data_IF_730408838377
#
_entry.id   IF_730408838377
#
_cell.length_a   1.000
_cell.length_b   1.000
_cell.length_c   1.000
_cell.angle_alpha   90.00
_cell.angle_beta   90.00
_cell.angle_gamma   90.00
#
_symmetry.space_group_name_H-M   'P 1'
#
loop_
_entity.id
_entity.type
_entity.pdbx_description
1 polymer ?
#
# COMPACT_ATOMS: atom_id res chain seq x y z
N UNK A 1 -8.98 13.54 -23.76
CA UNK A 1 -8.37 12.50 -22.08
C UNK A 1 -9.11 11.80 -22.06
N UNK A 2 -8.88 10.79 -22.83
CA UNK A 2 -9.25 8.94 -22.73
C UNK A 2 -8.11 8.29 -21.46
N UNK A 3 -9.11 7.88 -20.76
CA UNK A 3 -8.50 6.34 -19.79
C UNK A 3 -7.14 6.79 -19.48
N UNK A 4 -6.54 7.42 -18.52
CA UNK A 4 -5.72 6.89 -17.28
C UNK A 4 -5.37 5.66 -17.26
N UNK A 5 -4.38 4.76 -17.97
CA UNK A 5 -4.26 3.47 -17.58
C UNK A 5 -3.78 3.70 -16.27
N UNK A 6 -3.73 2.10 -15.78
CA UNK A 6 -3.47 1.58 -14.37
C UNK A 6 -2.16 2.22 -14.43
N UNK A 7 -1.56 2.88 -13.47
CA UNK A 7 -0.10 3.32 -13.37
C UNK A 7 0.92 2.19 -13.72
N UNK A 8 0.59 1.37 -13.62
CA UNK A 8 1.67 -0.28 -14.66
C UNK A 8 1.45 -0.38 -15.81
N UNK A 9 0.64 -0.02 -16.62
CA UNK A 9 0.06 0.33 -17.75
C UNK A 9 1.09 1.33 -18.15
N UNK A 10 0.58 2.58 -17.67
CA UNK A 10 1.70 3.42 -18.35
C UNK A 10 3.15 3.33 -18.07
N UNK A 11 3.69 2.55 -16.97
CA UNK A 11 4.98 2.15 -17.18
C UNK A 11 5.44 1.31 -17.84
N UNK A 12 4.55 -0.05 -18.44
CA UNK A 12 4.94 -0.73 -19.34
C UNK A 12 4.95 -0.08 -20.30
N UNK A 13 3.82 0.74 -21.10
CA UNK A 13 4.17 1.71 -22.15
C UNK A 13 4.66 2.85 -22.47
N UNK A 14 5.72 2.86 -21.22
CA UNK A 14 6.30 4.73 -20.70
C UNK A 14 7.62 4.73 -21.62
N UNK A 15 8.50 3.18 -21.98
CA UNK A 15 9.92 3.65 -22.88
C UNK A 15 9.01 3.54 -24.77
N UNK A 16 7.75 3.12 -25.01
CA UNK A 16 7.20 3.32 -26.12
C UNK A 16 6.81 4.65 -25.83
N UNK A 17 6.12 4.91 -25.24
CA UNK A 17 5.78 6.63 -25.57
C UNK A 17 6.92 7.29 -25.48
N UNK A 18 8.03 7.08 -25.03
CA UNK A 18 9.36 7.97 -24.74
C UNK A 18 9.65 8.49 -26.29
N UNK A 19 9.79 6.96 -27.12
CA UNK A 19 10.01 7.23 -28.28
C UNK A 19 9.20 8.51 -29.64
N UNK A 20 7.93 8.69 -28.86
CA UNK A 20 6.66 9.45 -29.75
C UNK A 20 6.98 10.45 -29.09
N UNK A 21 7.23 11.10 -28.12
CA UNK A 21 7.60 12.55 -27.17
C UNK A 21 8.80 13.32 -27.70
N UNK A 22 9.03 14.29 -28.51
CA UNK A 22 10.26 14.33 -28.66
C UNK A 22 11.16 14.72 -27.31
N UNK A 23 12.52 14.73 -28.21
CA UNK A 23 13.33 14.97 -26.60
C UNK A 23 13.63 16.44 -25.53
N UNK A 24 13.96 16.09 -24.88
CA UNK A 24 14.40 17.71 -24.19
C UNK A 24 15.01 18.84 -24.90
N UNK A 25 16.09 18.31 -25.56
CA UNK A 25 16.42 19.44 -26.19
C UNK A 25 15.36 20.47 -27.34
N UNK A 26 15.07 19.26 -27.91
CA UNK A 26 13.86 19.82 -29.41
C UNK A 26 12.58 20.19 -28.55
N UNK A 27 12.30 19.93 -27.40
CA UNK A 27 11.07 20.56 -27.02
C UNK A 27 11.55 21.82 -26.81
N UNK A 28 12.63 22.29 -26.29
CA UNK A 28 13.14 23.96 -25.98
C UNK A 28 13.03 24.46 -27.21
N UNK A 29 14.11 23.87 -28.14
CA UNK A 29 14.04 24.31 -29.12
C UNK A 29 12.45 24.82 -30.26
N UNK A 30 11.76 23.77 -29.88
CA UNK A 30 10.41 24.16 -30.75
C UNK A 30 9.74 25.33 -29.49
N UNK A 31 9.68 25.23 -28.81
CA UNK A 31 8.93 26.13 -27.59
C UNK A 31 9.66 27.71 -28.23
N UNK A 32 10.90 27.23 -28.53
CA UNK A 32 11.28 29.44 -28.64
C UNK A 32 11.36 29.40 -29.75
N UNK A 33 10.99 28.77 -30.79
CA UNK A 33 10.63 29.06 -32.32
C UNK A 33 8.98 29.32 -32.07
N UNK A 34 8.06 28.75 -31.12
CA UNK A 34 6.86 29.40 -30.63
C UNK A 34 6.88 30.62 -30.85
N UNK A 35 8.08 31.15 -29.20
CA UNK A 35 8.12 32.33 -28.74
C UNK A 35 8.26 33.12 -29.57
N UNK A 36 9.58 33.21 -30.84
CA UNK A 36 9.53 33.62 -31.48
C UNK A 36 9.22 34.23 -32.67
N UNK A 37 7.86 33.55 -32.76
CA UNK A 37 6.39 33.41 -33.62
C UNK A 37 5.73 34.14 -32.68
N UNK A 38 5.67 34.72 -31.79
CA UNK A 38 4.79 35.05 -31.33
C UNK A 38 3.50 34.30 -30.52
N UNK A 39 3.46 32.84 -30.59
CA UNK A 39 2.34 31.94 -30.14
C UNK A 39 3.19 31.53 -28.33
N UNK A 40 1.89 31.18 -27.94
CA UNK A 40 2.34 30.33 -27.03
C UNK A 40 2.39 28.81 -26.75
N UNK A 41 3.86 28.72 -26.53
CA UNK A 41 3.98 27.31 -26.56
C UNK A 41 3.20 26.31 -25.65
N UNK A 42 1.90 26.33 -26.01
CA UNK A 42 1.29 25.26 -24.80
C UNK A 42 1.61 24.06 -25.00
N UNK A 43 1.51 24.02 -26.72
CA UNK A 43 1.93 22.46 -26.50
C UNK A 43 3.55 21.65 -26.08
N UNK A 44 4.33 22.38 -26.30
CA UNK A 44 5.49 22.19 -25.79
C UNK A 44 5.47 22.12 -24.45
N UNK A 45 4.78 22.86 -23.45
CA UNK A 45 4.57 22.83 -22.05
C UNK A 45 3.90 21.26 -21.49
N UNK A 46 2.34 20.97 -22.12
CA UNK A 46 1.92 19.81 -22.49
C UNK A 46 3.01 18.46 -22.56
N UNK A 47 3.56 18.26 -23.47
CA UNK A 47 4.52 18.02 -24.34
C UNK A 47 5.38 17.49 -23.52
N UNK A 48 5.98 18.40 -22.63
CA UNK A 48 7.44 18.50 -21.56
C UNK A 48 6.78 17.77 -20.00
N UNK A 49 5.74 17.98 -19.52
CA UNK A 49 5.18 17.47 -18.75
C UNK A 49 5.05 15.66 -18.67
N UNK A 50 4.30 15.37 -20.02
CA UNK A 50 3.98 14.23 -19.93
C UNK A 50 5.30 13.78 -20.38
N UNK A 51 6.40 14.15 -20.86
CA UNK A 51 7.93 13.63 -21.12
C UNK A 51 8.28 13.23 -20.19
N UNK A 52 8.31 14.05 -18.63
CA UNK A 52 9.05 14.25 -17.51
C UNK A 52 8.25 12.92 -16.77
N UNK A 53 6.84 13.10 -16.69
CA UNK A 53 6.50 11.68 -16.33
C UNK A 53 6.55 10.76 -16.78
N UNK A 54 7.00 10.49 -17.70
CA UNK A 54 7.30 9.21 -18.70
C UNK A 54 8.41 8.67 -18.46
N UNK A 55 9.41 9.51 -18.35
CA UNK A 55 10.91 9.67 -17.92
C UNK A 55 11.09 8.66 -16.68
N UNK A 56 9.79 9.82 -15.60
CA UNK A 56 10.32 8.87 -14.10
C UNK A 56 9.42 7.96 -14.35
N UNK A 57 8.67 7.30 -14.61
CA UNK A 57 7.97 6.15 -14.49
C UNK A 57 8.93 4.88 -15.32
N UNK A 58 9.29 5.30 -16.49
CA UNK A 58 10.19 4.00 -16.93
C UNK A 58 11.66 3.72 -15.87
N UNK A 59 12.07 4.91 -15.09
CA UNK A 59 12.91 4.75 -14.55
C UNK A 59 13.07 4.44 -12.90
N UNK A 60 11.02 4.48 -12.73
CA UNK A 60 10.91 3.72 -11.21
C UNK A 60 10.64 2.35 -11.22
N UNK A 61 10.59 1.52 -10.64
CA UNK A 61 9.81 0.27 -10.16
C UNK A 61 8.73 0.47 -9.55
N UNK A 62 7.58 0.23 -10.39
CA UNK A 62 6.04 0.34 -10.15
C UNK A 62 5.58 -0.88 -9.18
N UNK A 63 5.25 -0.64 -7.87
CA UNK A 63 4.45 -1.63 -6.72
C UNK A 63 2.97 -1.52 -6.95
N UNK A 64 2.23 -1.43 -8.53
CA UNK A 64 1.30 -1.40 -8.45
C UNK A 64 0.01 -2.47 -8.50
N UNK A 65 0.80 -3.51 -8.32
CA UNK A 65 -0.09 -4.78 -8.48
C UNK A 65 -0.83 -5.17 -7.19
N UNK A 66 -2.02 -5.37 -6.86
CA UNK A 66 -2.57 -6.44 -5.83
C UNK A 66 -2.00 -7.78 -6.38
N UNK A 67 -0.80 -8.29 -5.58
CA UNK A 67 -0.43 -9.40 -5.55
C UNK A 67 -0.58 -10.36 -4.21
N UNK A 68 -1.51 -11.76 -4.51
CA UNK A 68 -1.98 -12.69 -3.85
C UNK A 68 -0.60 -13.87 -4.03
N UNK A 69 -0.12 -14.11 -2.80
CA UNK A 69 0.83 -15.34 -2.55
C UNK A 69 0.13 -16.45 -2.50
N UNK A 70 0.51 -17.74 -2.81
CA UNK A 70 0.23 -19.29 -2.63
C UNK A 70 0.09 -19.40 -0.73
N UNK A 71 -1.24 -19.85 -0.50
CA UNK A 71 -1.49 -20.54 0.64
C UNK A 71 -0.26 -21.27 1.65
N UNK A 72 0.45 -21.09 2.52
CA UNK A 72 1.84 -21.41 3.13
C UNK A 72 1.16 -22.27 4.28
N UNK A 73 1.72 -23.73 4.20
CA UNK A 73 1.16 -24.41 5.44
C UNK A 73 2.14 -23.92 6.50
N UNK A 74 1.86 -23.73 7.79
CA UNK A 74 2.66 -23.33 8.66
C UNK A 74 2.61 -25.17 9.75
N UNK A 75 1.35 -25.30 9.99
CA UNK A 75 1.38 -26.84 11.06
C UNK A 75 2.97 -28.23 10.12
N UNK A 76 3.47 -27.95 11.02
CA UNK A 76 4.70 -29.16 10.91
C UNK A 76 3.95 -30.85 11.36
N UNK A 77 3.07 -30.80 12.00
CA UNK A 77 2.74 -32.21 12.76
C UNK A 77 1.84 -32.61 11.67
N UNK A 78 1.49 -33.90 11.22
CA UNK A 78 0.58 -34.70 10.59
C UNK A 78 -0.89 -34.52 11.47
N UNK A 79 -1.82 -34.02 10.47
CA UNK A 79 -3.21 -33.50 10.66
C UNK A 79 -3.09 -31.83 11.12
N UNK A 80 -2.20 -31.16 11.17
CA UNK A 80 -2.50 -29.81 11.04
C UNK A 80 -3.02 -29.10 9.84
N UNK A 81 -3.30 -28.28 10.55
CA UNK A 81 -3.97 -27.41 8.75
C UNK A 81 -3.99 -26.17 8.95
N UNK A 82 -2.85 -25.55 9.64
CA UNK A 82 -2.51 -23.81 9.68
C UNK A 82 -2.17 -23.64 8.51
N UNK A 83 -2.63 -22.47 7.99
CA UNK A 83 -2.26 -22.01 7.20
C UNK A 83 -1.90 -20.70 7.08
N UNK A 84 -0.85 -19.59 6.58
CA UNK A 84 -1.15 -18.23 6.10
C UNK A 84 -0.73 -17.95 4.59
N UNK A 85 -2.00 -17.24 4.37
CA UNK A 85 -2.07 -16.35 3.03
C UNK A 85 -1.72 -15.11 3.43
N UNK A 86 -0.96 -14.18 2.31
CA UNK A 86 -0.59 -12.64 2.42
C UNK A 86 -0.48 -12.31 0.82
N UNK A 87 -1.51 -10.91 1.00
CA UNK A 87 -1.70 -10.52 -0.43
C UNK A 87 -1.31 -8.40 -0.21
N UNK A 88 -0.80 -8.53 -1.35
CA UNK A 88 0.29 -6.81 -1.43
C UNK A 88 -0.71 -6.34 -2.23
N UNK A 89 -0.92 -5.03 -2.19
CA UNK A 89 -1.45 -3.92 -2.91
C UNK A 89 -1.72 -2.41 -2.61
N UNK A 90 -1.72 -1.69 -3.31
CA UNK A 90 -2.68 0.11 -3.11
C UNK A 90 -3.44 0.39 -3.32
N UNK A 91 -3.75 1.04 -1.64
CA UNK A 91 -4.88 1.64 -1.57
C UNK A 91 -5.21 2.93 -2.06
N UNK A 92 -5.75 3.34 -3.21
CA UNK A 92 -5.75 4.27 -4.15
C UNK A 92 -6.00 5.46 -3.92
N UNK A 93 -7.03 5.60 -3.12
CA UNK A 93 -7.75 6.59 -2.07
C UNK A 93 -6.50 7.28 -1.41
N UNK A 94 -5.72 6.76 -0.38
CA UNK A 94 -4.64 6.91 0.27
C UNK A 94 -3.41 7.23 -0.02
N UNK A 95 -2.93 6.24 -1.75
CA UNK A 95 -1.66 6.65 -2.09
C UNK A 95 -0.73 5.68 -1.19
N UNK A 96 -1.37 4.46 -0.54
CA UNK A 96 -0.70 3.64 0.71
C UNK A 96 -0.27 2.21 0.12
N UNK A 97 1.21 1.70 0.13
CA UNK A 97 0.94 0.25 0.15
C UNK A 97 0.72 -0.60 1.32
N UNK A 98 -0.33 -1.70 0.63
CA UNK A 98 -0.57 -2.19 1.54
C UNK A 98 -0.26 -4.28 2.19
N UNK A 99 0.21 -4.96 2.99
CA UNK A 99 0.41 -6.05 2.70
C UNK A 99 -0.52 -6.81 4.11
N UNK A 100 -1.02 -7.63 4.06
CA UNK A 100 -2.14 -8.27 4.49
C UNK A 100 -1.68 -9.42 4.77
N UNK A 101 -1.65 -9.81 5.90
CA UNK A 101 -1.42 -11.56 6.37
C UNK A 101 -2.48 -12.11 6.75
N UNK A 102 -2.92 -13.22 6.29
CA UNK A 102 -4.16 -13.76 7.22
C UNK A 102 -3.82 -15.02 7.61
N UNK A 103 -3.74 -15.45 9.20
CA UNK A 103 -3.15 -17.10 9.45
C UNK A 103 -4.94 -17.76 9.83
N UNK A 104 -4.74 -18.55 9.37
CA UNK A 104 -6.34 -19.53 9.45
C UNK A 104 -5.50 -20.59 9.36
N UNK A 105 -6.71 -21.74 10.01
CA UNK A 105 -7.38 -23.33 10.00
C UNK A 105 -8.00 -23.58 8.95
N UNK A 106 -7.43 -24.35 8.25
CA UNK A 106 -8.39 -25.27 7.25
C UNK A 106 -9.51 -26.10 7.50
N UNK A 107 -10.99 -26.35 7.37
CA UNK A 107 -11.68 -27.40 7.39
C UNK A 107 -11.68 -28.12 6.39
N UNK A 108 -12.01 -29.05 6.61
CA UNK A 108 -12.41 -29.92 5.54
C UNK A 108 -10.94 -30.78 4.86
N UNK A 109 -10.12 -29.68 4.57
CA UNK A 109 -9.31 -29.99 3.77
C UNK A 109 -9.27 -30.52 2.27
N UNK A 110 -10.04 -29.59 1.66
CA UNK A 110 -10.17 -29.30 0.02
C UNK A 110 -10.21 -28.26 -0.25
N UNK A 111 -10.00 -27.31 -0.01
CA UNK A 111 -10.12 -26.13 -0.42
C UNK A 111 -9.04 -25.21 -0.27
N UNK A 112 -7.99 -25.66 0.42
CA UNK A 112 -6.24 -25.36 0.47
C UNK A 112 -5.66 -26.24 -1.01
N UNK A 113 -5.94 -27.35 -1.16
CA UNK A 113 -5.66 -28.40 -2.15
C UNK A 113 -6.24 -28.09 -3.44
N UNK A 114 -7.90 -28.06 -3.04
CA UNK A 114 -8.31 -27.94 -4.56
C UNK A 114 -9.17 -27.33 -4.61
N UNK A 115 -9.44 -26.08 -3.86
CA UNK A 115 -10.12 -24.89 -4.02
C UNK A 115 -9.72 -23.48 -3.94
N UNK A 116 -8.54 -23.57 -4.54
CA UNK A 116 -7.54 -21.92 -4.52
C UNK A 116 -8.39 -20.90 -4.94
N UNK A 117 -9.30 -21.19 -6.06
CA UNK A 117 -10.26 -20.46 -6.82
C UNK A 117 -11.25 -19.14 -5.50
N UNK A 118 -12.08 -20.12 -4.70
CA UNK A 118 -12.71 -19.79 -3.71
C UNK A 118 -12.11 -18.69 -2.93
N UNK A 119 -10.54 -18.92 -2.28
CA UNK A 119 -10.02 -18.13 -1.62
C UNK A 119 -9.14 -17.25 -2.55
N UNK A 120 -9.20 -16.82 -3.44
CA UNK A 120 -8.55 -16.11 -4.34
C UNK A 120 -9.84 -15.13 -4.17
N UNK A 121 -11.08 -15.28 -4.27
CA UNK A 121 -12.28 -14.63 -4.76
C UNK A 121 -12.55 -13.64 -3.78
N UNK A 122 -12.02 -14.54 -2.46
CA UNK A 122 -12.27 -13.91 -0.90
C UNK A 122 -11.38 -12.91 -0.91
N UNK A 123 -9.84 -13.06 -0.90
CA UNK A 123 -9.42 -12.12 -1.14
C UNK A 123 -9.27 -10.93 -1.78
N UNK A 124 -9.47 -10.81 -3.10
CA UNK A 124 -9.67 -10.21 -4.13
C UNK A 124 -10.62 -9.13 -3.65
N UNK A 125 -11.79 -9.61 -2.81
CA UNK A 125 -12.92 -8.82 -2.29
C UNK A 125 -12.33 -8.76 -0.78
N UNK A 126 -11.68 -8.65 -0.01
CA UNK A 126 -10.84 -8.10 1.20
C UNK A 126 -9.71 -7.24 0.36
N UNK A 127 -9.26 -7.21 -0.65
CA UNK A 127 -8.56 -6.23 -1.26
C UNK A 127 -8.39 -4.64 -1.37
N UNK A 128 -7.60 -4.15 -1.41
CA UNK A 128 -7.75 -2.35 -1.51
C UNK A 128 -8.26 -1.29 -0.38
N UNK A 129 -8.11 -1.81 1.16
CA UNK A 129 -7.97 -0.79 2.04
C UNK A 129 -9.38 -0.12 2.20
N UNK A 130 -10.25 -1.70 1.83
CA UNK A 130 -12.11 -0.77 1.78
C UNK A 130 -12.27 -1.26 3.33
N UNK A 131 -11.49 -2.21 4.07
CA UNK A 131 -12.53 -3.07 5.12
C UNK A 131 -11.88 -2.77 6.45
N UNK A 132 -12.09 -2.77 7.51
CA UNK A 132 -11.35 -2.51 8.89
C UNK A 132 -10.73 -4.23 9.18
N UNK A 133 -9.93 -4.35 9.68
CA UNK A 133 -9.78 -5.89 10.47
C UNK A 133 -10.79 -6.51 10.91
N UNK A 134 -11.61 -6.48 11.86
CA UNK A 134 -12.90 -6.81 12.33
C UNK A 134 -13.97 -6.73 11.09
N UNK A 135 -13.98 -5.94 9.86
CA UNK A 135 -14.95 -6.38 8.36
C UNK A 135 -14.18 -7.43 8.22
N UNK A 136 -12.84 -7.56 8.14
CA UNK A 136 -12.19 -8.52 7.36
C UNK A 136 -12.32 -9.95 8.08
N UNK A 137 -12.34 -9.71 9.55
CA UNK A 137 -12.81 -11.14 10.05
C UNK A 137 -14.22 -11.34 9.66
N UNK A 138 -15.05 -10.53 9.99
CA UNK A 138 -16.52 -11.24 9.32
C UNK A 138 -17.07 -11.34 8.42
N UNK A 139 -15.99 -11.06 6.63
CA UNK A 139 -16.32 -11.55 5.48
C UNK A 139 -15.68 -12.58 5.56
N UNK A 140 -14.49 -13.38 6.21
CA UNK A 140 -13.64 -14.31 5.69
C UNK A 140 -14.82 -15.74 6.73
N UNK A 141 -15.20 -15.24 8.39
CA UNK A 141 -15.93 -15.51 8.59
C UNK A 141 -17.19 -16.71 8.24
N UNK A 142 -17.85 -15.81 7.12
CA UNK A 142 -18.72 -16.21 6.05
C UNK A 142 -18.01 -17.37 5.16
N UNK A 143 -16.90 -17.72 4.80
CA UNK A 143 -16.59 -19.11 4.39
C UNK A 143 -16.23 -20.20 5.40
N UNK A 144 -17.18 -20.97 5.11
CA UNK A 144 -17.79 -21.73 6.46
C UNK A 144 -15.95 -22.94 6.42
N UNK A 145 -15.19 -23.68 5.86
CA UNK A 145 -14.17 -24.04 5.69
C UNK A 145 -12.67 -23.34 6.20
N UNK A 146 -13.35 -22.11 6.79
CA UNK A 146 -12.01 -21.34 7.21
C UNK A 146 -12.36 -20.89 8.58
N UNK A 147 -11.49 -21.13 9.52
CA UNK A 147 -11.30 -20.65 10.78
C UNK A 147 -10.22 -19.58 10.87
N UNK A 148 -10.65 -18.11 11.24
CA UNK A 148 -9.71 -17.14 11.03
C UNK A 148 -8.97 -17.16 12.14
N UNK A 149 -7.66 -17.19 12.43
CA UNK A 149 -7.36 -17.43 13.71
C UNK A 149 -6.06 -15.84 14.08
N UNK A 150 -5.74 -15.16 12.90
CA UNK A 150 -5.19 -13.83 13.25
C UNK A 150 -4.92 -13.28 11.60
N UNK A 151 -4.93 -11.93 11.43
CA UNK A 151 -4.81 -11.10 10.88
C UNK A 151 -4.19 -9.63 11.33
N UNK A 152 -3.18 -9.58 9.95
CA UNK A 152 -1.90 -8.51 9.92
C UNK A 152 -2.32 -7.67 8.72
N UNK A 153 -2.51 -6.61 9.16
CA UNK A 153 -2.10 -5.52 7.77
C UNK A 153 -1.04 -4.50 8.31
N UNK A 154 -0.20 -4.54 7.23
CA UNK A 154 0.73 -3.17 7.53
C UNK A 154 0.80 -2.48 6.21
N UNK A 155 0.61 -1.02 6.52
CA UNK A 155 0.33 -0.07 5.15
C UNK A 155 2.05 0.64 5.27
N UNK A 156 2.12 1.18 4.15
CA UNK A 156 3.25 2.27 4.58
C UNK A 156 3.33 3.01 2.86
N UNK A 157 3.44 4.36 3.14
CA UNK A 157 3.64 5.01 2.22
C UNK A 157 3.73 6.75 2.67
N UNK A 158 4.02 7.69 1.76
CA UNK A 158 4.42 8.78 2.12
C UNK A 158 3.28 9.28 2.89
N UNK A 159 4.16 9.99 3.54
CA UNK A 159 3.53 11.15 5.28
C UNK A 159 2.80 12.03 4.63
N UNK A 160 2.98 12.67 3.34
CA UNK A 160 2.15 13.70 2.91
C UNK A 160 0.97 13.12 2.47
N UNK A 161 -0.16 14.34 2.75
CA UNK A 161 -1.70 13.59 2.04
C UNK A 161 -2.26 15.05 1.51
N UNK A 162 -2.70 14.58 0.53
CA UNK A 162 -2.79 16.19 -0.35
C UNK A 162 -3.46 17.95 0.46
N UNK A 163 -3.70 17.41 1.91
CA UNK A 163 -4.05 18.88 2.91
C UNK A 163 -2.63 18.76 3.56
N UNK A 164 -1.59 18.72 3.41
CA UNK A 164 -0.41 18.25 4.38
C UNK A 164 0.86 19.39 3.35
N UNK A 165 0.68 19.20 2.09
CA UNK A 165 1.95 19.80 1.02
C UNK A 165 2.63 20.88 0.92
N UNK A 166 1.43 22.24 1.50
CA UNK A 166 2.05 23.43 1.73
C UNK A 166 1.88 23.57 2.93
N UNK A 167 2.02 23.12 3.92
CA UNK A 167 2.86 23.03 4.83
C UNK A 167 3.79 23.59 5.65
N UNK A 168 4.22 25.25 5.67
CA UNK A 168 5.75 25.50 6.53
C UNK A 168 6.33 24.53 7.50
N UNK A 169 5.65 24.01 8.35
CA UNK A 169 6.51 23.46 9.27
C UNK A 169 7.21 21.94 8.50
N UNK A 170 5.89 21.53 7.48
CA UNK A 170 6.88 20.47 6.07
C UNK A 170 7.61 20.88 5.46
N UNK A 171 7.62 22.14 4.68
CA UNK A 171 8.70 22.52 3.86
C UNK A 171 10.22 22.86 4.91
N UNK A 172 10.11 23.59 5.73
CA UNK A 172 11.21 23.65 6.72
C UNK A 172 11.81 21.87 7.10
N UNK A 173 11.04 21.05 7.39
CA UNK A 173 11.18 19.26 7.53
C UNK A 173 11.82 19.57 6.38
N UNK A 174 11.28 19.20 5.15
CA UNK A 174 11.96 18.59 4.38
C UNK A 174 13.36 19.42 3.62
N UNK A 175 13.56 21.19 3.78
CA UNK A 175 14.88 21.66 3.82
C UNK A 175 16.16 21.01 4.70
N UNK A 176 15.54 20.61 5.92
CA UNK A 176 16.62 20.46 6.77
C UNK A 176 17.13 18.39 6.46
N UNK A 177 16.81 17.86 5.12
CA UNK A 177 17.07 16.66 4.95
C UNK A 177 17.80 16.99 4.40
N UNK A 178 19.55 16.06 4.27
CA UNK A 178 20.49 16.28 3.79
C UNK A 178 20.08 16.11 2.08
N UNK A 179 21.11 17.20 1.20
CA UNK A 179 20.91 17.08 -0.39
C UNK A 179 20.51 15.65 -0.78
N UNK A 180 19.57 15.33 -1.75
CA UNK A 180 19.01 14.61 -2.34
C UNK A 180 18.21 13.41 -1.93
N UNK A 181 17.64 13.70 -0.47
CA UNK A 181 16.90 12.33 0.61
C UNK A 181 15.65 12.72 1.57
N UNK A 182 15.00 14.14 0.99
CA UNK A 182 14.08 15.13 1.52
C UNK A 182 12.66 13.72 1.80
N UNK A 183 12.61 12.87 2.38
CA UNK A 183 11.26 11.58 2.76
C UNK A 183 10.74 11.46 4.05
N UNK A 184 9.82 11.18 3.72
CA UNK A 184 9.33 11.07 5.00
C UNK A 184 8.09 10.14 5.06
N UNK A 185 7.86 8.70 5.73
CA UNK A 185 7.05 7.29 5.43
C UNK A 185 6.51 7.29 6.30
N UNK A 186 5.33 7.34 6.45
CA UNK A 186 3.83 7.08 7.42
C UNK A 186 4.30 5.06 7.13
N UNK A 187 3.92 4.63 8.39
CA UNK A 187 3.85 2.84 8.45
C UNK A 187 2.86 2.71 9.55
N UNK A 188 1.89 1.97 9.34
CA UNK A 188 1.26 1.29 10.46
C UNK A 188 1.18 -0.12 10.07
N UNK A 189 1.11 -0.30 11.42
CA UNK A 189 0.55 -2.01 11.78
C UNK A 189 -0.60 -2.25 12.28
N UNK A 190 -1.40 -2.89 12.02
CA UNK A 190 -2.64 -3.35 12.84
C UNK A 190 -2.88 -5.15 12.74
N UNK A 191 -2.97 -5.63 13.74
CA UNK A 191 -3.20 -6.58 14.05
C UNK A 191 -3.93 -6.98 14.97
N UNK A 192 -5.27 -7.90 14.35
CA UNK A 192 -6.35 -8.56 15.64
C UNK A 192 -6.12 -10.10 15.30
N UNK A 193 -6.23 -10.48 16.90
CA UNK A 193 -6.21 -11.88 16.98
C UNK A 193 -7.99 -12.60 16.88
N UNK A 194 -8.17 -13.45 16.56
CA UNK A 194 -9.58 -13.65 16.65
C UNK A 194 -10.18 -14.22 17.73
N UNK A 195 -11.04 -14.58 18.70
CA UNK A 195 -11.68 -15.14 19.64
C UNK A 195 -13.23 -15.58 19.66
N UNK A 196 -13.40 -16.87 20.24
CA UNK A 196 -14.67 -17.83 19.49
C UNK A 196 -16.07 -16.40 20.08
N UNK A 197 -16.94 -16.82 18.92
CA UNK A 197 -18.20 -15.92 18.97
C UNK A 197 -18.96 -16.08 20.29
N UNK A 198 -19.39 -15.28 20.75
CA UNK A 198 -20.14 -15.75 22.50
C UNK A 198 -21.34 -16.43 21.65
N UNK A 199 -21.99 -15.96 20.58
CA UNK A 199 -22.95 -16.60 19.88
C UNK A 199 -23.13 -17.39 18.81
N UNK A 200 -23.66 -18.53 18.70
CA UNK A 200 -23.10 -19.51 17.37
C UNK A 200 -24.89 -19.42 16.88
N UNK A 201 -25.03 -19.25 15.37
CA UNK A 201 -26.42 -19.57 14.95
C UNK A 201 -26.58 -20.37 14.58
N UNK A 202 -28.43 -20.75 14.29
CA UNK A 202 -28.89 -22.58 13.74
C UNK A 202 -27.97 -22.95 12.45
N UNK A 203 -27.83 -21.87 11.74
CA UNK A 203 -26.92 -21.84 10.24
C UNK A 203 -25.56 -22.59 10.51
N UNK A 204 -24.49 -21.85 11.52
CA UNK A 204 -23.12 -22.29 12.49
C UNK A 204 -22.88 -23.84 12.85
N UNK A 205 -24.13 -23.61 13.56
CA UNK A 205 -24.79 -25.41 14.19
C UNK A 205 -24.72 -26.48 13.10
N UNK A 206 -25.61 -26.02 11.56
CA UNK A 206 -25.91 -26.88 10.68
C UNK A 206 -24.93 -27.27 9.89
N UNK A 207 -24.51 -26.28 9.68
CA UNK A 207 -22.27 -26.52 8.95
C UNK A 207 -21.38 -26.92 10.11
N UNK A 208 -20.93 -26.98 11.05
CA UNK A 208 -20.26 -27.20 11.90
C UNK A 208 -19.39 -26.20 12.43
N UNK A 209 -20.00 -24.66 11.86
CA UNK A 209 -18.96 -23.40 11.81
C UNK A 209 -18.62 -22.97 13.39
N UNK A 210 -17.57 -22.68 13.15
CA UNK A 210 -17.05 -21.96 14.54
C UNK A 210 -16.75 -20.32 14.31
N UNK A 211 -18.14 -19.22 13.83
CA UNK A 211 -18.07 -18.21 13.83
C UNK A 211 -16.53 -17.81 14.74
N UNK A 212 -16.11 -17.14 14.13
CA UNK A 212 -14.85 -16.13 15.25
C UNK A 212 -15.04 -14.30 15.34
N UNK A 213 -14.99 -13.69 16.26
CA UNK A 213 -14.72 -12.41 16.50
C UNK A 213 -13.79 -11.84 16.60
N UNK A 214 -13.72 -10.71 16.34
CA UNK A 214 -12.34 -9.97 16.12
C UNK A 214 -12.41 -9.66 17.84
N UNK A 215 -11.08 -10.09 18.14
CA UNK A 215 -10.38 -10.32 19.40
C UNK A 215 -9.81 -8.75 19.56
N UNK A 216 -9.21 -8.04 20.80
CA UNK A 216 -8.76 -6.37 20.90
C UNK A 216 -7.76 -6.51 19.60
N UNK A 217 -7.61 -5.40 19.20
CA UNK A 217 -6.73 -5.25 17.84
C UNK A 217 -5.63 -4.12 18.45
N UNK A 218 -4.49 -4.24 18.24
CA UNK A 218 -3.42 -3.43 18.49
C UNK A 218 -3.56 -2.81 16.99
N UNK A 219 -3.08 -1.75 16.95
CA UNK A 219 -2.82 -0.20 16.48
C UNK A 219 -1.49 0.03 16.53
N UNK A 220 -0.15 0.40 15.79
CA UNK A 220 1.00 0.79 15.84
C UNK A 220 1.35 1.70 14.70
N UNK A 221 1.11 2.96 15.19
CA UNK A 221 1.53 4.09 13.64
C UNK A 221 2.99 4.49 14.33
N UNK A 222 3.76 4.57 13.32
CA UNK A 222 4.94 5.37 13.15
C UNK A 222 5.50 5.85 11.86
N UNK A 223 6.30 6.96 11.97
CA UNK A 223 7.03 8.30 10.80
C UNK A 223 8.39 7.66 11.05
N UNK A 224 8.96 6.94 9.85
CA UNK A 224 10.02 6.66 9.59
C UNK A 224 10.73 8.36 8.47
N UNK A 225 11.52 9.05 8.69
CA UNK A 225 11.97 10.33 7.75
C UNK A 225 13.80 9.99 8.61
N UNK A 226 14.60 11.02 7.51
CA UNK A 226 16.01 10.91 7.51
C UNK A 226 16.07 11.49 9.01
N UNK A 227 17.33 11.46 10.06
CA UNK A 227 17.76 11.99 11.26
C UNK A 227 17.29 13.27 11.28
N UNK A 228 17.76 14.28 10.59
CA UNK A 228 17.83 15.61 10.60
C UNK A 228 16.02 16.12 11.32
N UNK A 229 15.26 15.35 9.67
CA UNK A 229 13.97 15.67 9.90
C UNK A 229 12.78 15.53 11.08
N UNK A 230 13.36 14.02 11.53
CA UNK A 230 13.33 13.86 12.97
C UNK A 230 13.60 14.67 14.31
N UNK A 231 15.22 15.12 14.24
CA UNK A 231 15.16 16.39 15.31
C UNK A 231 14.55 17.61 15.37
N UNK A 232 13.72 17.85 13.86
CA UNK A 232 13.27 18.97 13.66
C UNK A 232 11.61 18.77 14.10
N UNK A 233 10.75 17.49 13.58
CA UNK A 233 9.74 17.41 13.89
C UNK A 233 9.08 16.61 15.25
N UNK A 234 10.17 16.17 16.24
CA UNK A 234 10.40 15.57 17.51
C UNK A 234 9.19 14.27 17.46
N UNK A 235 8.64 13.91 18.61
CA UNK A 235 7.73 12.75 18.27
C UNK A 235 6.03 12.99 17.84
N UNK A 236 6.09 13.88 17.26
CA UNK A 236 4.94 14.41 16.55
C UNK A 236 4.51 14.05 15.06
N UNK A 237 3.30 13.81 15.13
CA UNK A 237 2.71 13.73 13.48
C UNK A 237 2.49 14.98 12.39
N UNK A 238 1.77 15.15 11.12
CA UNK A 238 1.62 16.37 10.59
C UNK A 238 0.56 16.99 11.25
N UNK A 239 0.06 16.62 11.95
CA UNK A 239 -1.32 17.28 12.56
C UNK A 239 -0.67 17.89 14.43
N UNK A 240 0.18 17.83 14.66
CA UNK A 240 1.22 17.54 15.67
C UNK A 240 0.76 16.86 16.55
N UNK A 241 0.14 15.52 16.63
CA UNK A 241 -0.12 14.47 17.51
C UNK A 241 0.72 13.42 17.89
N UNK A 242 1.00 12.94 19.18
CA UNK A 242 1.87 12.04 19.51
C UNK A 242 2.05 11.32 18.81
N UNK A 243 3.03 10.62 17.68
CA UNK A 243 3.27 9.93 17.13
C UNK A 243 4.94 9.14 17.34
N UNK A 244 5.09 8.09 17.03
CA UNK A 244 6.99 7.94 17.66
C UNK A 244 7.09 8.07 16.08
N UNK A 245 8.81 8.85 15.67
CA UNK A 245 8.90 9.06 14.71
C UNK A 245 10.75 8.25 14.66
N UNK A 246 10.58 7.72 14.01
CA UNK A 246 12.11 7.28 14.03
C UNK A 246 13.00 7.88 12.76
N UNK A 247 14.36 8.19 13.38
CA UNK A 247 15.03 9.30 12.40
C UNK A 247 15.85 7.63 11.92
N UNK A 248 16.17 8.12 10.58
CA UNK A 248 17.33 6.96 9.75
C UNK A 248 18.20 7.65 9.61
N UNK A 249 19.51 7.28 9.98
CA UNK A 249 20.91 7.38 9.96
C UNK A 249 21.21 7.36 8.12
N UNK A 250 21.94 7.91 7.72
CA UNK A 250 22.79 7.81 6.40
C UNK A 250 23.08 5.96 6.36
N UNK A 251 23.84 5.09 7.51
CA UNK A 251 23.75 3.93 7.71
C UNK A 251 22.89 3.41 7.49
N UNK A 252 21.63 3.62 7.50
CA UNK A 252 20.61 2.84 7.64
C UNK A 252 20.01 2.19 8.93
N UNK A 253 20.35 3.08 10.34
CA UNK A 253 20.43 3.00 11.34
C UNK A 253 18.69 3.66 12.21
N UNK A 254 17.95 2.78 12.85
CA UNK A 254 16.74 3.68 13.07
C UNK A 254 17.34 4.59 14.82
N UNK A 255 16.78 5.48 15.28
CA UNK A 255 17.17 6.27 16.43
C UNK A 255 15.75 6.32 16.56
N UNK A 256 14.62 6.26 17.60
CA UNK A 256 13.45 6.50 18.55
C UNK A 256 14.06 8.04 18.93
#
# INVERSE_FOLDING_TARGET
FKDFWTLRDDRDHAEEQLKIIPNREELVAQALDAIYANQHPLKQQILWLQRSYMERLAATPVVADFRQSEPVKLGTQPGERLYAISWTGVIRSQNLFESVTLHFEERGGWHVTGGIGELRDLVDDLAGGRHTLPEMIGLINQAPWIVPRTIERVTIGPYHHRWTENDELIERALAAAPEGEPWMLRAAIERAATTKAAHRSRMDALFGREPMEAGPSVRYRLLLAPLAIKQLLGDADEDGQECAVYGVTRQGDLVS
#
